data_IF_248410283368
#
_entry.id   IF_248410283368
#
_cell.length_a   1.000
_cell.length_b   1.000
_cell.length_c   1.000
_cell.angle_alpha   90.00
_cell.angle_beta   90.00
_cell.angle_gamma   90.00
#
_symmetry.space_group_name_H-M   'P 1'
#
loop_
_entity.id
_entity.type
_entity.pdbx_description
1 polymer ?
#
# COMPACT_ATOMS: atom_id res chain seq x y z
N UNK A 1 -0.77 -5.03 4.90
CA UNK A 1 0.71 -4.05 4.95
C UNK A 1 2.08 -5.50 4.71
N UNK A 2 2.72 -5.36 3.79
CA UNK A 2 3.31 -6.43 3.08
C UNK A 2 5.03 -5.60 3.24
N UNK A 3 6.46 -6.49 2.96
CA UNK A 3 7.33 -6.30 2.88
C UNK A 3 8.05 -7.55 2.00
N UNK A 4 8.66 -6.76 1.06
CA UNK A 4 8.86 -7.58 0.32
C UNK A 4 8.31 -7.93 -0.88
N UNK A 5 8.50 -9.54 -1.04
CA UNK A 5 7.51 -10.54 -1.66
C UNK A 5 6.05 -10.80 -0.92
N UNK A 6 6.00 -9.97 0.96
CA UNK A 6 4.89 -10.20 1.56
C UNK A 6 3.99 -8.81 0.75
N UNK A 7 4.57 -8.01 -0.02
CA UNK A 7 4.60 -6.41 -0.37
C UNK A 7 3.61 -6.52 -1.68
N UNK A 8 4.59 -8.16 -2.40
CA UNK A 8 3.99 -8.19 -4.04
C UNK A 8 2.31 -8.83 -3.05
N UNK A 9 2.46 -9.90 -2.37
CA UNK A 9 1.08 -10.59 -2.25
C UNK A 9 -0.17 -9.80 -1.72
N UNK A 10 0.12 -8.56 -0.99
CA UNK A 10 -0.51 -7.66 -0.77
C UNK A 10 -1.10 -7.04 -1.89
N UNK A 11 -0.42 -6.14 -2.72
CA UNK A 11 -0.66 -5.71 -4.23
C UNK A 11 -1.33 -6.62 -4.74
N UNK A 12 -1.19 -7.84 -4.88
CA UNK A 12 -2.13 -8.85 -6.04
C UNK A 12 -3.38 -9.39 -5.37
N UNK A 13 -3.23 -9.13 -4.17
CA UNK A 13 -4.94 -9.23 -3.32
C UNK A 13 -5.48 -8.21 -2.98
N UNK A 14 -5.03 -6.99 -2.77
CA UNK A 14 -5.54 -5.41 -3.10
C UNK A 14 -5.72 -4.97 -4.55
N UNK A 15 -5.15 -5.36 -5.48
CA UNK A 15 -5.80 -4.95 -6.71
C UNK A 15 -5.87 -5.58 -7.52
N UNK A 16 -6.47 -7.08 -7.35
CA UNK A 16 -7.58 -7.94 -7.78
C UNK A 16 -8.72 -8.18 -7.11
N UNK A 17 -9.96 -8.59 -8.22
CA UNK A 17 -11.34 -8.93 -7.52
C UNK A 17 -10.50 -9.98 -6.83
N UNK A 18 -11.94 -10.27 -5.46
CA UNK A 18 -11.77 -11.62 -5.18
C UNK A 18 -12.40 -12.90 -6.49
N UNK A 19 -12.33 -13.85 -6.94
CA UNK A 19 -12.70 -14.98 -7.84
C UNK A 19 -14.41 -14.83 -7.19
N UNK A 20 -15.21 -14.94 -8.78
CA UNK A 20 -16.56 -14.88 -8.68
C UNK A 20 -17.29 -16.17 -7.34
N UNK A 21 -17.94 -15.97 -7.02
CA UNK A 21 -18.50 -16.91 -5.84
C UNK A 21 -19.21 -18.33 -6.33
N UNK A 22 -18.14 -19.32 -6.13
CA UNK A 22 -18.31 -20.75 -6.61
C UNK A 22 -19.67 -20.89 -6.16
N UNK A 23 -20.74 -21.43 -6.62
CA UNK A 23 -22.34 -22.24 -6.10
C UNK A 23 -21.82 -23.25 -4.84
N UNK A 24 -21.21 -23.25 -4.38
CA UNK A 24 -21.02 -24.06 -3.00
C UNK A 24 -19.93 -23.16 -2.13
N UNK A 25 -20.03 -21.95 -2.07
CA UNK A 25 -19.71 -20.99 -0.77
C UNK A 25 -20.57 -21.22 0.46
N UNK A 26 -19.35 -20.87 1.42
CA UNK A 26 -20.29 -20.80 2.68
C UNK A 26 -20.05 -19.52 3.36
N UNK A 27 -20.23 -19.33 4.22
CA UNK A 27 -20.23 -18.20 5.36
C UNK A 27 -19.28 -17.44 4.98
N UNK A 28 -18.34 -17.60 5.11
CA UNK A 28 -16.58 -17.29 5.27
C UNK A 28 -16.23 -16.50 3.76
N UNK A 29 -16.75 -17.36 2.84
CA UNK A 29 -16.16 -17.28 1.15
C UNK A 29 -17.10 -16.21 0.79
N UNK A 30 -18.49 -15.91 1.17
CA UNK A 30 -19.19 -14.91 0.69
C UNK A 30 -18.64 -13.55 1.37
N UNK A 31 -17.83 -13.36 2.18
CA UNK A 31 -17.07 -12.19 2.93
C UNK A 31 -16.23 -11.30 1.81
N UNK A 32 -15.90 -10.53 1.68
CA UNK A 32 -15.30 -9.58 0.85
C UNK A 32 -13.61 -9.89 1.23
N UNK A 33 -12.67 -9.81 0.82
CA UNK A 33 -11.34 -10.09 1.04
C UNK A 33 -10.70 -8.81 0.45
N UNK A 34 -11.31 -7.79 -0.15
CA UNK A 34 -10.86 -6.20 -0.27
C UNK A 34 -10.40 -5.59 0.70
N UNK A 35 -8.94 -5.22 0.93
CA UNK A 35 -8.70 -3.90 1.93
C UNK A 35 -9.33 -2.69 1.60
N UNK A 36 -9.16 -2.09 2.74
CA UNK A 36 -9.93 -0.69 2.59
C UNK A 36 -8.85 0.06 2.25
N UNK A 37 -7.37 0.12 2.50
CA UNK A 37 -6.71 0.27 2.15
C UNK A 37 -5.16 -0.74 1.83
N UNK A 38 -3.93 -0.45 1.64
CA UNK A 38 -2.85 -0.79 1.55
C UNK A 38 -1.41 -0.64 1.59
N UNK A 39 -0.48 -0.74 2.17
CA UNK A 39 0.54 -0.68 2.88
C UNK A 39 1.60 -1.62 2.12
N UNK A 40 2.88 -0.82 1.04
CA UNK A 40 3.40 -1.49 0.64
C UNK A 40 5.17 -1.50 0.83
N UNK A 41 5.79 -1.94 1.43
CA UNK A 41 7.24 -1.89 1.81
C UNK A 41 8.42 -2.73 1.03
N UNK A 42 8.92 -1.67 -0.04
CA UNK A 42 9.34 -1.92 -1.04
C UNK A 42 9.33 -3.68 -2.00
N UNK A 43 7.52 -3.30 -2.22
CA UNK A 43 7.09 -4.75 -2.92
C UNK A 43 7.92 -4.94 -4.20
N UNK A 44 7.48 -6.74 -4.56
CA UNK A 44 8.66 -6.91 -5.40
C UNK A 44 7.60 -6.61 -6.95
N UNK A 45 8.48 -7.35 -8.62
CA UNK A 45 7.77 -7.08 -9.28
C UNK A 45 6.30 -7.71 -9.91
N UNK A 46 6.31 -8.76 -9.09
CA UNK A 46 4.55 -9.81 -9.03
C UNK A 46 3.77 -8.96 -9.10
N UNK A 47 3.81 -7.76 -7.76
CA UNK A 47 2.67 -6.89 -8.00
C UNK A 47 2.03 -6.12 -9.43
N UNK A 48 3.20 -5.57 -10.03
CA UNK A 48 3.33 -4.70 -11.39
C UNK A 48 2.84 -5.86 -12.91
N UNK A 49 1.94 -5.37 -13.31
CA UNK A 49 1.16 -4.20 -13.08
C UNK A 49 -0.15 -5.11 -12.75
N UNK A 50 -0.75 -4.03 -11.70
CA UNK A 50 -2.12 -4.14 -11.16
C UNK A 50 -3.02 -4.31 -12.34
N UNK A 51 -3.60 -5.58 -11.97
CA UNK A 51 -4.76 -6.10 -13.28
C UNK A 51 -6.06 -5.18 -13.42
N UNK A 52 -6.38 -4.52 -12.19
CA UNK A 52 -7.98 -3.54 -12.10
C UNK A 52 -7.47 -2.28 -11.06
N UNK A 53 -6.45 -1.07 -11.64
CA UNK A 53 -5.99 -0.54 -10.70
C UNK A 53 -6.86 0.51 -10.37
N UNK A 54 -7.51 0.70 -11.26
CA UNK A 54 -9.35 1.72 -11.00
C UNK A 54 -10.11 0.98 -9.46
N UNK A 55 -10.05 -0.45 -9.81
CA UNK A 55 -11.01 -0.70 -8.16
C UNK A 55 -9.61 -0.83 -7.28
N UNK A 56 -8.77 -0.62 -7.54
CA UNK A 56 -7.23 -0.88 -6.20
C UNK A 56 -7.92 -0.14 -5.12
N UNK A 57 -7.53 -0.17 -3.72
CA UNK A 57 -7.66 0.69 -2.87
C UNK A 57 -6.80 1.55 -2.24
N UNK A 58 -6.67 2.45 -1.86
CA UNK A 58 -5.63 3.75 -1.55
C UNK A 58 -4.65 3.06 -0.76
N UNK A 59 -3.35 3.80 -1.53
CA UNK A 59 -2.00 2.88 -1.22
C UNK A 59 -1.06 3.56 -0.67
N UNK A 60 -0.38 3.08 0.44
CA UNK A 60 0.84 3.66 0.87
C UNK A 60 2.20 3.00 0.52
N UNK A 61 3.42 3.49 -0.70
CA UNK A 61 4.28 2.56 -0.52
C UNK A 61 5.67 3.30 -0.38
N UNK A 62 6.65 3.08 0.34
CA UNK A 62 7.83 3.10 0.80
C UNK A 62 8.75 1.60 -0.47
N UNK A 63 9.85 2.34 -0.83
CA UNK A 63 10.98 2.18 -1.52
C UNK A 63 12.26 2.38 -1.48
N UNK A 64 13.40 1.47 -1.49
CA UNK A 64 15.04 2.24 -1.77
C UNK A 64 14.99 2.69 -3.58
N UNK A 65 16.09 3.83 -3.19
CA UNK A 65 16.52 3.99 -4.49
C UNK A 65 17.62 2.97 -4.98
N UNK A 66 17.73 2.66 -4.03
CA UNK A 66 19.62 2.27 -4.50
C UNK A 66 18.79 0.35 -4.54
N UNK A 67 17.53 -0.23 -4.10
CA UNK A 67 16.98 -1.21 -4.55
C UNK A 67 16.86 -2.02 -5.89
N UNK A 68 17.39 -2.43 -6.34
CA UNK A 68 17.61 -2.94 -8.08
C UNK A 68 15.98 -3.91 -8.31
N UNK A 69 16.08 -4.38 -6.76
CA UNK A 69 14.99 -5.55 -7.58
C UNK A 69 13.98 -4.60 -7.23
N UNK A 70 13.43 -3.85 -6.16
CA UNK A 70 12.16 -3.64 -6.13
C UNK A 70 11.57 -1.90 -6.18
N UNK A 71 12.48 -1.20 -5.90
CA UNK A 71 12.41 0.40 -6.37
C UNK A 71 12.03 0.35 -7.74
N UNK A 72 12.37 -0.38 -8.78
CA UNK A 72 11.60 0.22 -10.00
C UNK A 72 10.17 -0.22 -10.05
N UNK A 73 9.57 -1.62 -9.28
CA UNK A 73 8.19 -1.64 -9.11
C UNK A 73 7.86 -1.02 -8.48
N UNK A 74 8.26 -0.53 -7.44
CA UNK A 74 7.32 0.44 -6.38
C UNK A 74 6.80 1.77 -7.18
N UNK A 75 7.79 2.16 -8.08
CA UNK A 75 8.07 3.57 -8.96
C UNK A 75 6.23 3.26 -9.68
N UNK A 76 6.60 2.23 -11.16
CA UNK A 76 5.29 1.37 -11.57
C UNK A 76 4.43 1.57 -11.00
N UNK A 77 4.43 0.79 -9.73
CA UNK A 77 3.01 0.91 -9.26
C UNK A 77 2.11 1.89 -8.95
N UNK A 78 3.04 3.04 -8.36
CA UNK A 78 2.10 4.22 -7.85
C UNK A 78 2.15 4.97 -9.09
N UNK A 79 2.85 4.58 -10.34
CA UNK A 79 2.09 5.71 -11.38
C UNK A 79 0.89 5.17 -11.96
N UNK A 80 0.90 3.36 -12.27
CA UNK A 80 -0.53 2.71 -12.08
C UNK A 80 -1.29 3.69 -11.54
N UNK A 81 -1.41 3.41 -10.37
CA UNK A 81 -2.63 3.64 -9.51
C UNK A 81 -3.26 5.16 -9.77
N UNK A 82 -1.83 6.10 -9.55
CA UNK A 82 -2.42 7.35 -10.13
C UNK A 82 -2.77 7.44 -11.20
N UNK A 83 -2.48 6.84 -12.50
CA UNK A 83 -3.06 7.06 -13.78
C UNK A 83 -4.39 6.30 -13.78
N UNK A 84 -4.40 5.36 -12.79
CA UNK A 84 -6.24 4.80 -12.58
C UNK A 84 -7.24 5.73 -12.00
N UNK A 85 -6.40 7.12 -11.35
CA UNK A 85 -7.36 7.91 -10.39
C UNK A 85 -7.52 7.08 -8.78
N UNK A 86 -6.36 6.30 -8.44
CA UNK A 86 -6.33 6.10 -7.22
C UNK A 86 -5.55 6.69 -6.24
N UNK A 87 -6.02 6.79 -5.09
CA UNK A 87 -5.14 7.78 -3.97
C UNK A 87 -3.99 6.84 -3.76
N UNK A 88 -3.11 7.30 -3.90
CA UNK A 88 -1.61 6.91 -3.44
C UNK A 88 -0.30 7.93 -3.49
N UNK A 89 0.36 7.42 -2.29
CA UNK A 89 1.88 8.42 -2.00
C UNK A 89 2.83 6.81 -2.40
N UNK A 90 4.10 7.69 -2.51
CA UNK A 90 5.35 6.77 -2.48
C UNK A 90 6.46 7.98 -1.76
N UNK A 91 6.75 6.83 -1.17
CA UNK A 91 8.41 7.83 -0.57
C UNK A 91 9.47 6.50 -1.39
N UNK A 92 10.27 7.43 -1.65
CA UNK A 92 11.83 6.84 -2.62
C UNK A 92 12.47 7.35 -2.23
N UNK A 93 13.29 6.43 -1.06
CA UNK A 93 14.81 6.67 0.19
C UNK A 93 15.73 7.06 -0.89
N UNK A 94 16.67 7.91 -0.38
CA UNK A 94 17.51 7.95 -1.71
C UNK A 94 19.16 7.42 -0.90
N UNK A 95 20.14 6.12 -1.62
CA UNK A 95 20.65 5.40 -1.96
C UNK A 95 20.57 4.62 -0.52
N UNK A 96 19.26 4.15 -0.25
CA UNK A 96 18.55 2.73 0.68
C UNK A 96 18.45 1.96 -0.23
N UNK A 97 18.49 0.70 -0.08
CA UNK A 97 18.81 -0.84 -0.49
C UNK A 97 17.50 -1.21 0.18
N UNK A 98 17.49 -2.69 -0.63
CA UNK A 98 16.42 -3.21 0.03
C UNK A 98 16.31 -3.62 1.57
N UNK A 99 15.17 -4.29 1.84
CA UNK A 99 15.02 -5.02 3.16
C UNK A 99 15.05 -4.17 4.34
N UNK A 100 15.31 -2.60 4.27
CA UNK A 100 15.78 -1.79 5.44
C UNK A 100 14.72 -2.09 6.56
N UNK A 101 13.74 -2.66 6.74
CA UNK A 101 12.22 -3.29 7.12
C UNK A 101 11.50 -2.32 8.02
N UNK A 102 11.51 -2.00 9.43
CA UNK A 102 10.48 -1.00 10.05
C UNK A 102 11.86 0.10 10.38
N UNK A 103 13.05 0.21 9.22
CA UNK A 103 13.86 1.12 9.93
C UNK A 103 15.26 0.53 10.65
N UNK A 104 14.54 -0.76 11.50
CA UNK A 104 15.81 -1.11 12.39
C UNK A 104 17.34 -1.67 11.72
N UNK A 105 16.88 -1.72 10.28
CA UNK A 105 18.22 -2.33 9.83
C UNK A 105 19.14 -1.08 9.09
N UNK A 106 18.66 0.07 9.06
CA UNK A 106 18.96 1.15 8.53
C UNK A 106 19.84 2.05 9.48
N UNK A 107 20.68 2.87 9.19
CA UNK A 107 21.65 3.99 9.92
C UNK A 107 20.74 5.18 10.01
N UNK A 108 19.86 5.44 8.52
CA UNK A 108 19.20 6.22 7.78
C UNK A 108 18.13 6.70 8.42
N UNK A 109 18.09 7.91 8.92
CA UNK A 109 16.83 8.66 9.62
C UNK A 109 15.88 8.71 8.33
N UNK A 110 15.64 9.19 7.97
CA UNK A 110 14.79 8.38 6.31
C UNK A 110 14.15 6.73 6.45
N UNK A 111 15.03 5.72 6.72
CA UNK A 111 14.46 5.00 6.81
C UNK A 111 14.01 4.43 8.24
N UNK A 112 14.55 4.97 9.03
CA UNK A 112 14.25 5.02 10.10
C UNK A 112 12.76 5.86 10.52
N UNK A 113 12.07 6.38 10.04
CA UNK A 113 10.81 7.22 10.33
C UNK A 113 9.89 7.17 9.57
N UNK A 114 10.06 6.27 8.54
CA UNK A 114 8.84 5.97 7.17
C UNK A 114 7.57 5.12 8.41
N UNK A 115 7.97 5.11 9.28
CA UNK A 115 6.98 4.38 9.92
C UNK A 115 6.33 5.73 10.42
N UNK A 116 6.69 6.68 10.87
CA UNK A 116 5.54 8.30 11.09
C UNK A 116 5.23 8.54 9.90
N UNK A 117 5.72 8.46 9.01
CA UNK A 117 5.19 8.96 7.08
C UNK A 117 3.99 8.25 7.28
N UNK A 118 4.07 7.15 7.32
CA UNK A 118 2.55 6.01 7.57
C UNK A 118 1.39 6.38 8.16
N UNK A 119 1.83 6.43 9.64
CA UNK A 119 0.99 7.25 10.92
C UNK A 119 0.37 8.44 10.39
N UNK A 120 1.04 9.70 9.56
CA UNK A 120 0.37 10.92 9.08
C UNK A 120 -0.49 10.27 7.74
N UNK A 121 -0.08 10.05 6.94
CA UNK A 121 -0.32 9.75 6.14
C UNK A 121 -2.16 8.80 6.25
N UNK A 122 -1.97 7.69 7.40
CA UNK A 122 -3.66 7.47 7.47
C UNK A 122 -4.00 8.14 8.42
N UNK A 123 -3.48 8.78 9.10
CA UNK A 123 -4.21 10.62 10.23
C UNK A 123 -4.81 11.11 8.79
N UNK A 124 -4.14 11.45 7.63
CA UNK A 124 -4.76 12.39 6.72
C UNK A 124 -5.75 11.64 6.13
N UNK A 125 -5.83 10.39 5.38
CA UNK A 125 -6.53 9.84 4.83
C UNK A 125 -7.98 9.15 5.54
N UNK A 126 -7.87 9.74 7.42
CA UNK A 126 -9.04 9.54 7.68
C UNK A 126 -9.09 8.16 8.64
N UNK A 127 -8.10 7.44 8.47
CA UNK A 127 -7.88 5.81 8.97
C UNK A 127 -8.09 5.64 10.24
N UNK A 128 -7.13 6.83 11.01
CA UNK A 128 -6.57 7.12 12.40
C UNK A 128 -7.72 8.56 12.79
N UNK A 129 -8.49 8.08 14.07
CA UNK A 129 -9.33 9.05 14.79
C UNK A 129 -8.28 9.19 15.75
N UNK A 130 -7.33 10.77 15.59
CA UNK A 130 -6.99 11.38 16.55
C UNK A 130 -7.98 11.49 17.95
N UNK A 131 -7.49 10.71 18.86
CA UNK A 131 -8.19 11.23 20.24
C UNK A 131 -8.49 12.68 20.60
N UNK A 132 -9.82 12.97 20.11
CA UNK A 132 -10.57 14.37 20.32
C UNK A 132 -9.79 15.26 19.67
N UNK A 133 -9.41 15.18 18.05
CA UNK A 133 -9.09 15.83 17.19
C UNK A 133 -10.42 15.40 15.46
N UNK A 134 -10.69 16.62 15.13
CA UNK A 134 -11.47 17.26 14.11
C UNK A 134 -10.80 15.66 12.86
N UNK A 135 -11.88 15.24 12.20
CA UNK A 135 -11.69 14.49 11.06
C UNK A 135 -11.42 15.71 9.99
N UNK A 136 -10.20 15.84 8.99
CA UNK A 136 -9.65 16.36 7.56
C UNK A 136 -10.93 16.44 7.25
N UNK A 137 -11.39 17.99 6.77
CA UNK A 137 -12.52 18.04 5.82
C UNK A 137 -12.17 17.70 4.90
N UNK A 138 -12.47 17.14 3.75
CA UNK A 138 -12.17 16.53 2.01
C UNK A 138 -11.62 15.14 2.02
N UNK A 139 -11.70 14.30 2.95
CA UNK A 139 -11.59 12.85 2.56
C UNK A 139 -13.06 12.60 2.25
N UNK A 140 -13.12 11.57 1.02
CA UNK A 140 -14.34 11.09 0.76
C UNK A 140 -14.76 10.04 2.11
N UNK A 141 -15.75 9.73 2.58
CA UNK A 141 -16.08 9.01 3.10
C UNK A 141 -15.99 7.35 2.35
N UNK A 142 -15.47 6.15 2.96
CA UNK A 142 -15.51 5.29 2.49
C UNK A 142 -16.92 4.98 2.09
N UNK A 143 -17.46 4.31 0.71
CA UNK A 143 -18.58 3.85 0.46
C UNK A 143 -18.98 3.15 1.48
N UNK A 144 -20.43 2.83 1.99
CA UNK A 144 -20.88 2.17 3.10
C UNK A 144 -21.24 1.05 2.05
#
# INVERSE_FOLDING_TARGET
>A
MGFSAGGELVSLVADNPAPEAAAKQDAVDRQSARPDFQVLVYPGPLGVPAKEAENAPPAFIVAGSADKCCGPPAVALYQQLVAAGVSAELHMYADTDHAFNMGQRSERLSDVHWPDRLADWLSDSGWLVPHGGRVPQGVPSPAQ
#
